data_IF_547916597279
#
_entry.id   IF_547916597279
#
_cell.length_a   1.000
_cell.length_b   1.000
_cell.length_c   1.000
_cell.angle_alpha   90.00
_cell.angle_beta   90.00
_cell.angle_gamma   90.00
#
_symmetry.space_group_name_H-M   'P 1'
#
loop_
_entity.id
_entity.type
_entity.pdbx_description
1 polymer ?
#
# COMPACT_ATOMS: atom_id res chain seq x y z
N UNK A 1 -23.04 -10.85 7.61
CA UNK A 1 -21.94 -11.74 7.56
C UNK A 1 -21.05 -11.13 7.89
N UNK A 2 -19.56 -11.03 8.07
CA UNK A 2 -18.54 -10.27 8.24
C UNK A 2 -18.35 -9.51 7.29
N UNK A 3 -17.63 -8.35 7.06
CA UNK A 3 -17.29 -7.63 5.95
C UNK A 3 -15.78 -8.07 4.93
N UNK A 4 -15.91 -8.42 4.21
CA UNK A 4 -14.64 -8.77 4.06
C UNK A 4 -13.82 -7.49 2.82
N UNK A 5 -12.42 -7.92 4.05
CA UNK A 5 -11.53 -6.29 3.79
C UNK A 5 -10.65 -6.02 3.05
N UNK A 6 -9.65 -5.33 1.88
CA UNK A 6 -8.32 -5.56 1.15
C UNK A 6 -7.73 -4.39 1.36
N UNK A 7 -6.69 -3.74 1.40
CA UNK A 7 -6.03 -2.62 1.23
C UNK A 7 -4.93 -2.86 0.13
N UNK A 8 -4.97 -1.97 -0.60
CA UNK A 8 -3.73 -1.41 -1.45
C UNK A 8 -2.42 -0.25 -1.16
N UNK A 9 -1.35 -0.37 -1.94
CA UNK A 9 -0.12 0.09 -2.19
C UNK A 9 -0.51 0.21 -3.46
N UNK A 10 -0.69 1.81 -4.25
CA UNK A 10 -0.46 1.64 -5.60
C UNK A 10 -1.86 1.32 -6.42
N UNK A 11 -2.30 2.50 -6.29
CA UNK A 11 -4.09 2.35 -7.24
C UNK A 11 -3.48 2.09 -8.61
N UNK A 12 -4.75 1.60 -9.48
CA UNK A 12 -4.62 1.49 -10.99
C UNK A 12 -5.51 0.53 -11.35
N UNK A 13 -5.19 -0.28 -12.26
CA UNK A 13 -6.68 -1.66 -12.83
C UNK A 13 -6.73 -2.71 -11.87
N UNK A 14 -6.01 -2.68 -11.03
CA UNK A 14 -5.74 -3.89 -9.82
C UNK A 14 -7.26 -4.06 -8.96
N UNK A 15 -6.63 -2.09 -8.68
CA UNK A 15 -7.91 -1.71 -7.69
C UNK A 15 -9.55 -1.74 -7.56
N UNK A 16 -9.52 -1.58 -9.31
CA UNK A 16 -10.97 -2.19 -9.74
C UNK A 16 -11.28 -3.37 -9.98
N UNK A 17 -10.33 -3.84 -10.44
CA UNK A 17 -10.15 -5.75 -10.38
C UNK A 17 -10.65 -6.35 -9.17
N UNK A 18 -9.86 -6.38 -8.58
CA UNK A 18 -9.67 -6.77 -6.98
C UNK A 18 -10.92 -6.43 -6.14
N UNK A 19 -11.78 -5.52 -5.71
CA UNK A 19 -12.57 -4.95 -5.03
C UNK A 19 -13.94 -5.54 -5.27
N UNK A 20 -14.07 -6.14 -6.95
CA UNK A 20 -14.73 -7.33 -7.12
C UNK A 20 -14.78 -8.98 -5.97
N UNK A 21 -13.96 -9.24 -5.59
CA UNK A 21 -13.99 -10.14 -3.89
C UNK A 21 -13.85 -9.54 -3.07
N UNK A 22 -14.02 -8.18 -2.58
CA UNK A 22 -14.02 -7.86 -0.92
C UNK A 22 -15.18 -6.63 -0.87
N UNK A 23 -15.95 -6.64 0.57
CA UNK A 23 -17.25 -5.85 0.43
C UNK A 23 -16.38 -4.17 0.67
N UNK A 24 -15.24 -4.11 1.05
CA UNK A 24 -14.45 -2.86 1.23
C UNK A 24 -12.88 -3.13 0.97
N UNK A 25 -12.72 -1.99 -0.21
CA UNK A 25 -11.68 -1.38 -0.89
C UNK A 25 -10.98 -0.38 -1.13
N UNK A 26 -9.56 -0.28 0.30
CA UNK A 26 -8.61 1.25 0.27
C UNK A 26 -7.94 0.72 -0.82
N UNK A 27 -7.17 1.59 -1.09
CA UNK A 27 -6.28 1.65 -2.59
C UNK A 27 -5.63 3.56 -1.70
N UNK A 28 -4.35 3.30 -1.86
CA UNK A 28 -3.12 4.41 -1.16
C UNK A 28 -2.51 4.46 -2.78
N UNK A 29 -2.60 5.77 -3.29
CA UNK A 29 -1.74 6.53 -4.49
C UNK A 29 -1.14 7.07 -3.89
N UNK A 30 0.34 7.41 -4.33
CA UNK A 30 1.65 8.48 -3.97
C UNK A 30 1.70 9.20 -4.96
N UNK A 31 0.39 9.18 -6.43
CA UNK A 31 1.08 10.62 -7.73
C UNK A 31 -0.61 10.96 -7.84
N UNK A 32 -0.02 11.98 -7.22
CA UNK A 32 -1.62 13.01 -7.14
C UNK A 32 -2.45 13.62 -8.77
N UNK A 33 -1.31 13.42 -9.96
CA UNK A 33 -1.85 13.75 -10.94
C UNK A 33 -2.41 11.84 -11.35
N UNK A 34 -1.65 10.97 -11.29
CA UNK A 34 -2.32 9.29 -11.81
C UNK A 34 -3.95 9.41 -10.70
N UNK A 35 -3.77 10.12 -9.34
CA UNK A 35 -5.31 9.99 -9.08
C UNK A 35 -6.43 10.91 -9.84
N UNK A 36 -6.01 11.93 -10.67
CA UNK A 36 -6.80 12.43 -11.29
C UNK A 36 -7.42 11.90 -12.77
N UNK A 37 -6.30 10.76 -13.14
CA UNK A 37 -6.57 10.08 -13.94
C UNK A 37 -7.41 8.88 -13.76
N UNK A 38 -7.20 8.11 -12.32
CA UNK A 38 -8.48 7.44 -11.45
C UNK A 38 -10.02 7.94 -11.66
N UNK A 39 -10.03 9.77 -11.25
CA UNK A 39 -11.29 10.04 -11.59
C UNK A 39 -12.19 9.91 -12.98
N UNK A 40 -11.19 9.42 -13.82
CA UNK A 40 -11.81 8.95 -15.46
C UNK A 40 -12.41 8.29 -15.38
N UNK A 41 -11.37 7.03 -14.65
CA UNK A 41 -11.71 5.06 -14.37
C UNK A 41 -12.83 5.52 -13.83
N UNK A 42 -13.08 6.23 -12.91
CA UNK A 42 -14.59 6.10 -11.50
C UNK A 42 -15.81 5.87 -12.31
N UNK A 43 -15.36 7.38 -12.98
CA UNK A 43 -16.62 7.62 -13.91
C UNK A 43 -16.77 6.47 -15.30
N UNK A 44 -16.33 5.31 -15.17
CA UNK A 44 -16.76 4.81 -16.18
C UNK A 44 -16.91 3.26 -15.61
N UNK A 45 -17.12 3.68 -13.98
CA UNK A 45 -17.45 2.22 -13.37
C UNK A 45 -18.91 2.67 -12.96
N UNK A 46 -19.53 2.63 -13.61
CA UNK A 46 -21.15 3.13 -13.00
C UNK A 46 -21.50 2.43 -11.87
N UNK A 47 -21.34 0.70 -11.77
CA UNK A 47 -22.24 0.24 -10.79
C UNK A 47 -21.62 0.03 -9.62
N UNK A 48 -20.73 0.82 -9.00
CA UNK A 48 -19.58 0.89 -7.98
C UNK A 48 -19.93 2.52 -7.35
N UNK A 49 -19.44 2.04 -6.11
CA UNK A 49 -19.28 3.81 -5.52
C UNK A 49 -17.77 3.65 -5.22
N UNK A 50 -17.05 4.97 -5.35
CA UNK A 50 -16.03 5.49 -5.59
C UNK A 50 -15.57 6.95 -4.97
N UNK A 51 -14.93 6.52 -3.57
CA UNK A 51 -14.45 7.86 -3.45
C UNK A 51 -12.67 7.87 -3.55
N UNK A 52 -12.66 9.17 -4.08
CA UNK A 52 -11.23 9.72 -3.99
C UNK A 52 -10.81 10.86 -3.19
N UNK A 53 -9.91 10.56 -2.30
CA UNK A 53 -9.56 11.22 -1.23
C UNK A 53 -7.91 11.81 -1.76
N UNK A 54 -7.99 13.54 -1.82
CA UNK A 54 -6.58 14.07 -1.93
C UNK A 54 -6.12 14.33 -0.38
N UNK A 55 -4.91 14.03 0.00
CA UNK A 55 -4.72 14.06 1.42
C UNK A 55 -3.97 15.07 1.44
N UNK A 56 -3.73 16.20 2.32
CA UNK A 56 -2.75 16.79 2.96
C UNK A 56 -1.96 16.48 4.30
N UNK A 57 -0.85 16.79 4.78
CA UNK A 57 -0.22 16.56 5.96
C UNK A 57 -0.25 17.99 6.79
N UNK A 58 -0.52 18.16 7.83
CA UNK A 58 0.19 19.30 8.86
C UNK A 58 0.91 18.58 10.07
N UNK A 59 0.89 19.05 11.30
CA UNK A 59 1.42 19.14 12.19
C UNK A 59 0.63 18.24 13.22
N UNK A 60 -0.93 17.83 12.86
CA UNK A 60 -1.32 17.59 13.51
C UNK A 60 -2.33 16.39 13.11
N UNK A 61 -1.85 16.36 11.63
CA UNK A 61 -1.30 14.64 10.69
C UNK A 61 -2.62 15.08 9.37
N UNK A 62 -3.03 13.87 9.17
CA UNK A 62 -3.42 14.05 7.58
C UNK A 62 -5.03 14.79 7.88
N UNK A 63 -5.23 15.46 6.90
CA UNK A 63 -6.01 15.72 6.62
C UNK A 63 -6.63 15.70 5.10
N UNK A 64 -7.97 15.83 4.80
CA UNK A 64 -8.58 15.84 3.42
C UNK A 64 -8.45 17.50 3.11
N UNK A 65 -8.19 17.71 1.63
CA UNK A 65 -7.92 18.56 0.89
C UNK A 65 -9.00 18.99 0.03
N UNK A 66 -9.18 17.74 -0.86
CA UNK A 66 -10.29 17.59 -1.71
C UNK A 66 -11.07 15.89 -1.86
N UNK A 67 -12.06 16.07 -2.23
CA UNK A 67 -12.87 14.61 -2.24
C UNK A 67 -13.66 14.79 -3.72
N UNK A 68 -13.53 13.17 -5.01
CA UNK A 68 -13.99 13.53 -5.64
C UNK A 68 -14.73 12.27 -5.14
N UNK A 69 -16.14 12.30 -5.98
CA UNK A 69 -17.04 11.35 -5.17
C UNK A 69 -17.84 10.42 -7.18
N UNK A 70 -17.75 9.20 -7.16
CA UNK A 70 -18.67 8.63 -8.30
C UNK A 70 -19.76 7.96 -7.36
N UNK A 71 -20.98 8.36 -7.45
CA UNK A 71 -21.99 7.35 -6.76
C UNK A 71 -22.40 6.24 -8.21
N UNK A 72 -22.97 5.26 -7.52
CA UNK A 72 -23.30 4.27 -8.68
C UNK A 72 -24.86 4.29 -8.91
N UNK A 73 -25.40 4.52 -10.23
CA UNK A 73 -26.50 4.22 -10.88
C UNK A 73 -27.13 3.56 -10.55
N UNK A 74 -27.27 2.32 -9.84
CA UNK A 74 -28.72 1.24 -9.22
C UNK A 74 -28.21 0.96 -8.00
N UNK A 75 -28.93 0.88 -6.87
CA UNK A 75 -28.83 0.16 -5.73
C UNK A 75 -28.68 -1.00 -5.53
N UNK A 76 -27.85 -1.55 -6.57
CA UNK A 76 -27.18 -3.16 -6.00
C UNK A 76 -25.94 -3.05 -5.82
N UNK A 77 -25.17 -1.90 -5.12
CA UNK A 77 -23.62 -2.17 -4.72
C UNK A 77 -23.24 -3.09 -4.81
N UNK A 78 -21.96 -3.78 -5.08
CA UNK A 78 -21.19 -4.49 -5.03
C UNK A 78 -20.03 -4.25 -4.17
N UNK A 79 -19.64 -3.57 -4.32
CA UNK A 79 -18.22 -3.15 -3.52
C UNK A 79 -18.22 -1.37 -3.14
N UNK A 80 -17.34 -1.05 -1.94
CA UNK A 80 -17.38 0.41 -1.67
C UNK A 80 -15.86 0.38 -1.60
N UNK A 81 -15.19 1.40 -2.49
CA UNK A 81 -13.99 1.61 -3.20
C UNK A 81 -13.26 3.15 -2.10
N UNK A 82 -12.21 3.50 -1.68
CA UNK A 82 -11.39 4.31 -1.45
C UNK A 82 -10.67 4.65 -2.20
N UNK A 83 -10.10 5.35 -2.67
CA UNK A 83 -8.80 5.88 -2.88
C UNK A 83 -8.13 6.83 -2.72
N UNK A 84 -6.79 6.86 -1.58
CA UNK A 84 -6.26 7.85 -0.53
C UNK A 84 -4.82 8.36 -1.69
N UNK A 85 -5.08 9.49 -2.45
CA UNK A 85 -3.89 9.99 -2.46
C UNK A 85 -3.16 11.09 -1.95
N UNK A 86 -2.21 9.96 -1.62
CA UNK A 86 -0.91 10.43 0.18
C UNK A 86 0.20 11.12 -0.90
N UNK A 87 0.49 12.03 -1.24
CA UNK A 87 1.60 12.33 -1.65
C UNK A 87 2.76 12.36 -1.08
N UNK A 88 3.99 11.66 -1.71
CA UNK A 88 5.20 11.44 -1.82
C UNK A 88 5.38 12.37 -0.34
N UNK A 89 6.55 12.03 0.41
CA UNK A 89 7.34 13.01 1.46
C UNK A 89 8.05 14.64 0.56
N UNK A 90 7.59 14.89 -0.22
CA UNK A 90 8.97 15.84 -1.47
C UNK A 90 9.07 16.91 -0.16
N UNK A 91 8.00 17.38 0.53
CA UNK A 91 8.15 18.86 0.75
C UNK A 91 9.43 18.99 2.49
N UNK A 92 10.06 17.77 2.40
CA UNK A 92 11.69 17.62 3.58
C UNK A 92 12.36 18.08 2.44
N UNK A 93 13.21 19.00 2.97
CA UNK A 93 13.98 19.57 1.92
C UNK A 93 15.19 18.62 1.34
N UNK A 94 15.46 16.96 2.60
CA UNK A 94 16.52 15.86 2.61
C UNK A 94 15.41 15.17 1.37
N UNK A 95 14.41 15.00 1.41
CA UNK A 95 13.60 14.45 -0.22
C UNK A 95 13.55 14.91 -1.23
N UNK A 96 13.45 15.88 -1.51
CA UNK A 96 13.82 17.08 -2.50
C UNK A 96 15.29 16.72 -3.10
N UNK A 97 16.25 17.18 -2.08
CA UNK A 97 17.38 16.49 -2.50
C UNK A 97 17.89 14.79 -2.96
N UNK A 98 17.55 14.19 -2.45
CA UNK A 98 17.91 12.76 -2.65
C UNK A 98 17.08 12.57 -3.77
N UNK A 99 15.82 13.00 -4.25
CA UNK A 99 15.21 12.93 -5.33
C UNK A 99 16.09 13.74 -6.38
N UNK A 100 16.46 14.53 -6.24
CA UNK A 100 17.23 15.36 -7.85
C UNK A 100 18.97 14.53 -8.08
N UNK A 101 19.04 13.21 -6.85
CA UNK A 101 20.39 12.60 -7.30
C UNK A 101 20.06 11.51 -8.06
N UNK A 102 19.27 11.39 -8.58
CA UNK A 102 18.83 10.31 -9.19
C UNK A 102 19.30 8.38 -8.59
N UNK A 103 19.30 8.68 -7.52
CA UNK A 103 19.74 7.75 -6.39
C UNK A 103 18.12 7.13 -6.41
N UNK A 104 18.39 5.58 -5.54
CA UNK A 104 17.57 5.07 -4.96
C UNK A 104 16.11 5.38 -4.15
N UNK A 105 15.07 5.24 -4.12
CA UNK A 105 13.55 5.76 -3.57
C UNK A 105 14.07 5.18 -2.03
N UNK A 106 14.03 6.25 -1.49
CA UNK A 106 14.52 6.35 0.00
C UNK A 106 13.10 6.32 0.85
N UNK A 107 13.06 5.57 2.06
CA UNK A 107 11.88 5.69 2.97
C UNK A 107 11.71 7.20 3.58
N UNK A 108 12.93 7.97 3.23
CA UNK A 108 12.26 9.37 3.63
C UNK A 108 11.69 9.87 2.66
N UNK A 109 11.46 9.09 1.13
CA UNK A 109 11.11 10.26 0.38
C UNK A 109 9.37 10.07 0.56
N UNK A 110 9.16 8.32 0.96
CA UNK A 110 7.80 8.10 0.59
C UNK A 110 7.18 7.51 2.21
N UNK A 111 7.58 8.16 3.23
CA UNK A 111 7.38 8.17 4.59
C UNK A 111 5.54 8.23 4.82
N UNK A 112 5.49 9.73 4.75
CA UNK A 112 3.84 10.04 4.36
C UNK A 112 3.12 8.98 4.04
N UNK A 113 3.40 8.33 2.60
CA UNK A 113 2.58 7.43 1.67
C UNK A 113 2.75 5.83 2.52
N UNK A 114 4.25 5.45 2.77
CA UNK A 114 3.98 4.52 3.67
C UNK A 114 3.19 4.23 4.95
N UNK A 115 3.17 5.19 5.88
CA UNK A 115 3.00 5.86 7.25
C UNK A 115 1.81 5.57 7.45
N UNK A 116 0.85 6.31 6.00
CA UNK A 116 -0.28 6.39 5.59
C UNK A 116 -1.14 5.74 6.74
N UNK A 117 -1.59 4.56 6.62
CA UNK A 117 -2.49 3.33 7.21
C UNK A 117 -2.19 3.24 8.71
N UNK A 118 -1.22 3.61 8.86
CA UNK A 118 -0.54 3.18 10.51
C UNK A 118 -1.30 4.44 11.33
N UNK A 119 -1.32 5.83 10.86
CA UNK A 119 -1.94 7.12 10.97
C UNK A 119 -3.65 7.20 11.18
N UNK A 120 -3.71 7.38 10.07
CA UNK A 120 -5.08 7.34 9.53
C UNK A 120 -6.01 6.25 9.75
N UNK A 121 -5.62 4.76 9.35
CA UNK A 121 -6.63 3.88 9.89
C UNK A 121 -6.31 3.36 10.62
N UNK A 122 -5.28 3.90 12.45
CA UNK A 122 -5.06 2.89 13.57
C UNK A 122 -5.49 1.46 13.69
N UNK A 123 -6.99 1.78 14.05
CA UNK A 123 -8.12 0.96 14.53
C UNK A 123 -8.42 -0.03 13.53
N UNK A 124 -8.46 0.26 12.14
CA UNK A 124 -8.69 -0.38 10.90
C UNK A 124 -7.73 -1.66 10.82
N UNK A 125 -8.43 -2.97 10.25
CA UNK A 125 -7.85 -4.21 10.12
C UNK A 125 -8.33 -4.83 8.48
N UNK A 126 -7.66 -5.16 8.15
CA UNK A 126 -7.63 -5.56 6.84
C UNK A 126 -7.24 -7.28 6.51
N UNK A 127 -8.45 -8.09 6.33
CA UNK A 127 -8.07 -9.64 5.33
C UNK A 127 -7.20 -9.30 4.49
N UNK A 128 -7.37 -8.63 3.57
CA UNK A 128 -5.77 -8.77 2.68
C UNK A 128 -5.18 -7.42 2.61
N UNK A 129 -3.69 -8.01 2.28
CA UNK A 129 -3.29 -6.40 1.14
C UNK A 129 -2.98 -6.95 0.11
N UNK A 130 -2.40 -5.86 -0.76
CA UNK A 130 -1.53 -5.52 -2.04
C UNK A 130 -0.77 -4.79 -2.13
N UNK A 131 0.22 -5.11 -2.47
CA UNK A 131 1.98 -4.45 -2.47
C UNK A 131 1.92 -4.32 -4.35
N UNK A 132 1.38 -3.12 -4.93
CA UNK A 132 1.93 -3.09 -6.19
C UNK A 132 2.36 -1.36 -6.49
N UNK A 133 2.52 -0.57 -4.97
CA UNK A 133 2.67 0.70 -5.36
C UNK A 133 4.32 0.70 -5.36
N UNK A 134 5.00 2.02 -4.84
CA UNK A 134 6.41 2.07 -4.24
C UNK A 134 6.38 1.52 -2.67
N UNK A 135 8.12 1.47 -2.79
CA UNK A 135 8.46 1.07 -1.28
C UNK A 135 7.73 -0.35 -0.46
N UNK A 136 7.84 -0.92 -1.28
CA UNK A 136 7.01 -2.35 -1.21
C UNK A 136 7.79 -2.73 0.35
N UNK A 137 8.78 -3.55 0.57
CA UNK A 137 9.22 -3.72 1.52
C UNK A 137 9.04 -3.25 2.84
N UNK A 138 9.05 -1.74 2.82
CA UNK A 138 8.95 -0.61 3.96
C UNK A 138 7.61 -0.89 4.25
N UNK A 139 6.04 -0.27 3.41
CA UNK A 139 5.17 -0.95 3.51
C UNK A 139 4.47 -2.25 3.72
N UNK A 140 5.20 -3.13 3.65
CA UNK A 140 5.04 -4.42 4.11
C UNK A 140 5.36 -4.93 5.22
N UNK A 141 6.42 -4.16 5.85
CA UNK A 141 6.19 -3.63 7.34
C UNK A 141 5.59 -2.90 7.76
N UNK A 142 5.09 -1.53 7.65
CA UNK A 142 4.33 -0.83 7.88
C UNK A 142 2.57 -0.99 8.52
N UNK A 143 2.37 -2.35 7.35
CA UNK A 143 0.81 -2.84 7.36
C UNK A 143 0.66 -3.59 8.36
N UNK A 144 1.99 -4.43 9.01
CA UNK A 144 1.41 -5.93 9.72
C UNK A 144 0.62 -4.76 11.08
N UNK A 145 0.64 -3.78 11.77
CA UNK A 145 -0.64 -3.50 12.37
C UNK A 145 -1.78 -3.77 11.69
N UNK A 146 -2.08 -2.93 10.76
CA UNK A 146 -3.45 -3.08 10.21
C UNK A 146 -3.79 -4.69 9.22
N UNK A 147 -2.77 -6.04 9.79
CA UNK A 147 -3.34 -6.96 9.52
C UNK A 147 -4.39 -7.48 10.34
N UNK A 148 -5.34 -8.36 9.73
CA UNK A 148 -6.69 -8.78 10.86
C UNK A 148 -6.21 -10.61 11.24
N UNK A 149 -5.05 -9.86 12.22
CA UNK A 149 -4.53 -11.44 12.46
C UNK A 149 -3.53 -12.45 11.42
N UNK A 150 -3.40 -13.51 12.06
CA UNK A 150 -2.33 -14.62 11.26
C UNK A 150 -3.05 -15.24 10.15
N UNK A 151 -4.50 -14.71 9.90
CA UNK A 151 -5.39 -15.65 8.66
C UNK A 151 -5.07 -14.50 7.38
N UNK A 152 -4.70 -13.13 7.65
CA UNK A 152 -4.51 -12.18 6.84
C UNK A 152 -3.66 -12.37 6.11
N UNK A 153 -3.74 -12.47 4.41
CA UNK A 153 -2.93 -12.38 3.60
C UNK A 153 -2.52 -11.49 2.78
N UNK A 154 -0.83 -11.46 2.48
CA UNK A 154 -0.27 -10.21 1.68
C UNK A 154 0.22 -10.63 0.58
N UNK A 155 -0.31 -9.43 -0.45
CA UNK A 155 0.27 -10.37 -2.03
C UNK A 155 1.39 -9.10 -2.51
N UNK A 156 2.25 -9.78 -2.93
CA UNK A 156 3.59 -8.77 -3.10
C UNK A 156 3.98 -8.61 -4.70
N UNK A 157 3.65 -7.94 -5.74
CA UNK A 157 3.85 -8.02 -7.18
C UNK A 157 5.33 -8.28 -7.50
N UNK A 158 6.35 -7.90 -8.36
CA UNK A 158 7.20 -7.75 -8.72
C UNK A 158 8.31 -8.58 -7.83
N UNK A 159 7.91 -10.20 -7.51
CA UNK A 159 8.59 -10.73 -6.31
C UNK A 159 10.30 -11.30 -6.97
N UNK A 160 10.20 -11.78 -8.06
CA UNK A 160 11.12 -12.56 -8.35
C UNK A 160 12.92 -11.85 -8.90
N UNK A 161 12.84 -10.79 -9.18
CA UNK A 161 14.03 -10.26 -9.76
C UNK A 161 14.94 -9.24 -8.30
N UNK A 162 14.00 -9.58 -7.26
CA UNK A 162 13.74 -7.96 -6.13
C UNK A 162 14.41 -8.73 -5.01
N UNK A 163 15.90 -9.05 -4.91
CA UNK A 163 16.08 -9.66 -3.74
C UNK A 163 15.90 -9.28 -2.44
N UNK A 164 16.32 -7.65 -2.81
CA UNK A 164 15.70 -6.56 -1.82
C UNK A 164 14.67 -6.94 -1.10
N UNK A 165 13.69 -7.41 -1.84
CA UNK A 165 12.14 -7.16 -1.10
C UNK A 165 12.20 -8.26 -0.22
N UNK A 166 13.57 -9.55 0.38
CA UNK A 166 13.12 -10.91 0.40
C UNK A 166 13.69 -11.05 1.76
N UNK A 167 13.94 -9.80 2.47
CA UNK A 167 14.15 -9.50 3.57
C UNK A 167 12.92 -9.80 4.59
N UNK A 168 12.13 -9.18 4.40
CA UNK A 168 10.81 -9.24 4.91
C UNK A 168 9.88 -10.77 4.83
N UNK A 169 10.48 -11.78 4.02
CA UNK A 169 10.08 -13.12 4.17
C UNK A 169 11.17 -13.56 5.65
N UNK A 170 12.15 -12.86 5.71
CA UNK A 170 13.36 -13.50 6.77
C UNK A 170 12.89 -12.65 7.89
N UNK A 171 12.32 -11.34 8.13
CA UNK A 171 12.16 -10.68 9.22
C UNK A 171 10.38 -11.16 10.06
N UNK A 172 9.28 -11.09 8.92
CA UNK A 172 8.43 -10.40 9.14
C UNK A 172 7.03 -11.64 8.61
N UNK A 173 7.34 -11.98 7.70
CA UNK A 173 6.14 -13.33 7.20
C UNK A 173 6.77 -14.30 6.12
N UNK A 174 5.94 -15.31 6.35
CA UNK A 174 6.49 -16.58 5.77
C UNK A 174 5.68 -16.81 4.33
N UNK A 175 5.99 -17.21 3.34
CA UNK A 175 5.57 -17.28 1.97
C UNK A 175 4.85 -18.55 1.67
N UNK A 176 3.27 -18.50 1.63
CA UNK A 176 2.14 -19.43 1.36
C UNK A 176 2.35 -19.97 -0.14
N UNK A 177 2.65 -19.16 -0.98
CA UNK A 177 2.55 -19.46 -2.14
C UNK A 177 3.30 -18.11 -3.28
N UNK A 178 4.15 -18.75 -4.48
CA UNK A 178 4.50 -17.90 -5.32
C UNK A 178 4.57 -17.92 -6.77
N UNK A 179 4.38 -17.48 -7.36
CA UNK A 179 4.28 -17.40 -8.87
C UNK A 179 5.94 -17.25 -9.41
N UNK A 180 6.82 -17.80 -9.32
CA UNK A 180 8.20 -17.14 -10.40
C UNK A 180 8.60 -16.84 -11.68
N UNK A 181 7.55 -17.39 -12.04
CA UNK A 181 7.65 -17.67 -13.97
C UNK A 181 6.72 -16.76 -14.31
N UNK A 182 7.19 -15.76 -14.82
CA UNK A 182 6.49 -14.63 -15.64
C UNK A 182 6.99 -14.70 -17.16
N UNK A 183 5.70 -14.27 -18.24
CA UNK A 183 6.18 -14.30 -19.72
C UNK A 183 6.31 -13.36 -20.03
N UNK A 184 6.16 -12.14 -18.99
CA UNK A 184 5.97 -10.40 -19.30
C UNK A 184 7.66 -9.94 -19.73
N UNK A 185 8.04 -9.11 -20.55
CA UNK A 185 8.92 -8.37 -20.15
C UNK A 185 9.20 -7.66 -19.70
N UNK A 186 10.64 -8.02 -18.78
CA UNK A 186 10.58 -7.17 -17.23
C UNK A 186 10.77 -8.08 -15.78
N UNK A 187 10.39 -9.39 -16.42
CA UNK A 187 10.15 -10.67 -15.16
C UNK A 187 9.56 -9.95 -14.08
N UNK A 188 7.82 -10.38 -13.98
CA UNK A 188 6.61 -10.32 -13.11
C UNK A 188 6.97 -11.23 -12.10
N UNK A 189 6.23 -11.06 -11.11
CA UNK A 189 5.79 -12.29 -10.18
C UNK A 189 5.23 -11.78 -8.95
N UNK A 190 4.25 -13.12 -8.69
CA UNK A 190 3.36 -12.64 -7.17
C UNK A 190 3.97 -13.40 -5.95
N UNK A 191 3.50 -13.05 -4.84
CA UNK A 191 4.27 -13.75 -3.53
C UNK A 191 2.71 -13.41 -2.76
N UNK A 192 2.55 -14.34 -2.20
CA UNK A 192 1.49 -14.49 -1.27
C UNK A 192 2.07 -15.09 -0.25
N UNK A 193 1.56 -14.36 0.74
CA UNK A 193 2.71 -14.07 2.72
C UNK A 193 1.11 -14.28 3.42
N UNK A 194 2.41 -14.92 4.70
CA UNK A 194 1.82 -14.37 6.17
C UNK A 194 2.64 -13.95 6.85
N UNK A 195 1.96 -13.11 8.17
CA UNK A 195 2.30 -12.71 9.03
C UNK A 195 3.01 -14.40 9.93
N UNK A 196 4.03 -14.25 10.11
CA UNK A 196 4.74 -15.28 10.82
C UNK A 196 4.61 -15.25 12.60
N UNK A 197 4.18 -14.20 13.37
CA UNK A 197 3.88 -14.50 14.48
C UNK A 197 3.09 -13.23 14.91
N UNK A 198 1.96 -13.18 16.10
CA UNK A 198 1.20 -12.46 16.71
C UNK A 198 2.44 -11.72 16.93
N UNK A 199 1.75 -9.97 17.17
CA UNK A 199 2.48 -8.81 17.60
C UNK A 199 3.60 -8.57 16.86
N UNK A 200 4.38 -9.29 15.88
CA UNK A 200 5.41 -8.69 14.63
C UNK A 200 5.12 -7.78 14.27
N UNK A 201 5.88 -6.31 14.42
CA UNK A 201 5.70 -5.01 13.68
C UNK A 201 5.04 -4.20 14.72
N UNK A 202 4.69 -4.67 15.77
CA UNK A 202 4.41 -3.62 16.89
C UNK A 202 5.11 -2.18 17.28
N UNK A 203 6.74 -2.60 16.84
CA UNK A 203 7.51 -1.74 16.95
C UNK A 203 7.30 -0.41 15.90
N UNK A 204 7.88 0.92 16.18
CA UNK A 204 7.96 1.95 14.97
C UNK A 204 9.02 1.25 14.17
N UNK A 205 9.06 1.77 12.67
CA UNK A 205 10.11 1.62 11.89
C UNK A 205 10.95 2.06 11.76
N UNK A 206 11.29 3.57 12.92
CA UNK A 206 12.73 3.80 12.93
C UNK A 206 13.26 3.49 14.68
N UNK A 207 12.56 2.73 15.49
CA UNK A 207 12.77 2.09 16.25
C UNK A 207 13.33 0.65 16.67
N UNK A 208 13.25 -0.48 14.83
CA UNK A 208 13.96 -1.20 14.94
C UNK A 208 15.44 -0.82 15.31
N UNK A 209 16.05 -1.81 16.06
CA UNK A 209 18.14 -1.81 16.02
C UNK A 209 17.43 -3.49 15.52
N UNK A 210 18.03 -3.43 14.27
CA UNK A 210 18.42 -4.18 13.28
C UNK A 210 19.71 -5.07 13.61
N UNK A 211 19.28 -6.44 13.63
CA UNK A 211 20.16 -7.26 13.89
C UNK A 211 21.66 -7.37 13.67
N UNK A 212 21.51 -6.81 12.61
CA UNK A 212 23.08 -6.21 12.02
C UNK A 212 24.07 -5.15 12.48
N UNK A 213 22.98 -4.45 13.09
CA UNK A 213 23.78 -3.13 13.31
C UNK A 213 23.78 -2.07 12.18
N UNK A 214 23.07 -2.46 11.32
CA UNK A 214 23.45 -1.27 10.11
C UNK A 214 21.81 -1.63 9.66
N UNK A 215 21.17 -0.34 9.07
CA UNK A 215 19.75 -0.12 8.79
C UNK A 215 19.66 -0.51 7.37
N UNK A 216 18.84 -1.63 6.91
CA UNK A 216 19.48 -2.22 5.48
C UNK A 216 19.64 -1.23 4.40
N UNK A 217 20.64 -1.70 3.59
CA UNK A 217 20.32 -0.94 2.48
C UNK A 217 19.18 -0.76 1.53
N UNK A 218 18.39 -1.36 1.55
CA UNK A 218 17.04 -1.50 0.97
C UNK A 218 15.93 -0.70 1.26
N UNK A 219 16.98 0.07 2.48
CA UNK A 219 16.10 1.02 3.32
C UNK A 219 16.30 2.64 2.55
N UNK A 220 17.09 2.62 1.97
CA UNK A 220 17.71 3.73 1.54
C UNK A 220 18.01 3.96 0.06
#
# INVERSE_FOLDING_TARGET
EQKISMVEYGAGSSTFFFSTYVDYYVSIEHSPHYCRELERIAISQPHRSVKIFYMGRNSSGFYIKHCFEQKPDKLNLTSHIEIYCVPRNAYSFKAYYLWATSKRSTYTMYRDYVDFLSIYFRNTKFDFAFLDGRARPQVAYAILKQLNGLNAKVFIHDWNQRKEYHIIEREFYNIIDQQTESTQSGGGGLVVLHRKSEGIGEKNINDIDWKYGKEPEWWI
#
